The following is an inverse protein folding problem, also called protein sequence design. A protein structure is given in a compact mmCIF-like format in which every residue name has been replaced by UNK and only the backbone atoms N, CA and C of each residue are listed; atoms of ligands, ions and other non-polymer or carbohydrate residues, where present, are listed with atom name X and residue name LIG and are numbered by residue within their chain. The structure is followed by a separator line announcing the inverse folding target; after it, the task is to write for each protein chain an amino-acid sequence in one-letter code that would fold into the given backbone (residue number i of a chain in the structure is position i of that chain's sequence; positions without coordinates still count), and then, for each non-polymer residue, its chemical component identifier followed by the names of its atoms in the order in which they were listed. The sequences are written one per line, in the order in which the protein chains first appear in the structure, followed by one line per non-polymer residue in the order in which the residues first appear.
data_IF_690817384340
#
_entry.id   IF_690817384340
#
_cell.length_a   1.000
_cell.length_b   1.000
_cell.length_c   1.000
_cell.angle_alpha   90.00
_cell.angle_beta   90.00
_cell.angle_gamma   90.00
#
_symmetry.space_group_name_H-M   'P 1'
#
loop_
_entity.id
_entity.type
_entity.pdbx_description
1 polymer ?
#
# COMPACT_ATOMS: atom_id res chain seq x y z
N UNK A 1 4.68 16.35 45.63
CA UNK A 1 5.62 16.32 44.82
C UNK A 1 4.59 15.64 42.82
N UNK A 2 4.34 16.72 43.11
CA UNK A 2 3.25 16.00 41.29
C UNK A 2 3.20 17.35 40.30
N UNK A 3 4.41 18.14 40.52
CA UNK A 3 4.09 19.66 38.83
C UNK A 3 5.40 18.82 38.47
N UNK A 4 5.79 17.69 38.01
CA UNK A 4 6.73 16.84 37.16
C UNK A 4 5.82 16.49 35.70
N UNK A 5 4.38 15.95 36.93
CA UNK A 5 3.48 15.22 35.64
C UNK A 5 2.88 16.12 34.34
N UNK A 6 3.13 16.06 33.31
CA UNK A 6 2.30 16.76 32.04
C UNK A 6 0.74 16.60 32.71
N UNK A 7 -0.16 17.68 32.61
CA UNK A 7 -1.23 17.68 32.08
C UNK A 7 -2.27 16.62 32.37
N UNK A 8 -2.07 16.56 30.88
CA UNK A 8 -2.74 15.66 30.20
C UNK A 8 -2.43 14.17 30.72
N UNK A 9 -1.28 14.27 31.31
CA UNK A 9 -0.89 12.71 32.11
C UNK A 9 -2.05 12.64 33.87
N UNK A 10 -2.56 13.74 34.32
CA UNK A 10 -2.95 13.75 35.85
C UNK A 10 -4.50 13.49 35.34
N UNK A 11 -5.00 13.77 34.24
CA UNK A 11 -6.50 13.18 34.10
C UNK A 11 -6.27 11.67 33.58
N UNK A 12 -7.66 11.13 34.35
CA UNK A 12 -8.07 9.31 34.87
C UNK A 12 -8.01 9.05 33.30
N UNK A 13 -7.42 7.87 33.16
CA UNK A 13 -6.98 7.13 32.17
C UNK A 13 -8.08 6.82 30.67
N UNK A 14 -9.99 7.12 31.58
CA UNK A 14 -11.09 7.18 30.60
C UNK A 14 -11.05 7.80 30.42
N UNK A 15 -10.93 9.30 30.24
CA UNK A 15 -10.73 10.42 30.14
C UNK A 15 -10.05 10.69 28.73
N UNK A 16 -8.70 10.15 29.00
CA UNK A 16 -7.30 10.59 28.28
C UNK A 16 -8.29 9.23 26.82
N UNK A 17 -8.47 8.27 26.78
CA UNK A 17 -9.31 7.09 25.73
C UNK A 17 -10.23 7.95 24.92
N UNK A 18 -10.56 8.61 25.94
CA UNK A 18 -12.12 9.50 24.91
C UNK A 18 -11.17 10.69 24.03
N UNK A 19 -10.60 11.02 24.64
CA UNK A 19 -9.51 12.56 23.97
C UNK A 19 -8.69 11.71 23.00
N UNK A 20 -7.98 10.27 23.02
CA UNK A 20 -7.74 9.64 21.68
C UNK A 20 -8.41 8.94 20.92
N UNK A 21 -9.53 8.83 21.13
CA UNK A 21 -10.68 8.19 20.41
C UNK A 21 -11.23 9.57 19.23
N UNK A 22 -11.53 10.57 19.75
CA UNK A 22 -11.38 11.67 19.29
C UNK A 22 -10.40 12.38 18.09
N UNK A 23 -9.32 12.31 18.65
CA UNK A 23 -8.40 12.97 18.40
C UNK A 23 -7.74 11.85 16.90
N UNK A 24 -8.23 10.58 17.45
CA UNK A 24 -7.42 9.36 16.35
C UNK A 24 -8.92 8.94 15.65
N UNK A 25 -9.91 9.40 15.55
CA UNK A 25 -11.37 9.26 14.76
C UNK A 25 -10.59 8.93 13.24
N UNK A 26 -11.14 7.91 12.43
CA UNK A 26 -11.07 7.93 11.56
C UNK A 26 -12.81 7.71 10.60
N UNK A 27 -13.15 8.19 11.10
CA UNK A 27 -14.82 8.38 10.88
C UNK A 27 -15.59 7.35 10.33
N UNK A 28 -15.02 6.24 10.67
CA UNK A 28 -15.64 4.82 10.06
C UNK A 28 -14.37 4.19 9.25
N UNK A 29 -13.38 5.22 8.63
CA UNK A 29 -12.90 4.62 7.34
C UNK A 29 -11.93 3.15 7.75
N UNK A 30 -13.09 2.47 6.57
CA UNK A 30 -12.07 0.68 6.74
C UNK A 30 -10.59 1.05 6.36
N UNK A 31 -10.10 1.96 5.36
CA UNK A 31 -8.30 1.75 5.36
C UNK A 31 -8.48 3.65 5.11
N UNK A 32 -7.19 3.13 6.10
CA UNK A 32 -6.30 4.94 6.31
C UNK A 32 -5.23 5.01 5.22
N UNK A 33 -5.26 5.93 4.26
CA UNK A 33 -4.66 5.80 3.07
C UNK A 33 -3.47 6.46 4.30
N UNK A 34 -2.06 5.87 3.44
CA UNK A 34 -0.90 6.84 3.72
C UNK A 34 -0.38 6.98 2.02
N UNK A 35 0.22 7.97 2.18
CA UNK A 35 0.85 8.38 0.62
C UNK A 35 2.02 9.07 1.20
N UNK A 36 3.02 9.18 -0.03
CA UNK A 36 4.12 10.47 -0.38
C UNK A 36 4.05 11.28 -0.46
N UNK A 37 4.52 12.42 0.70
CA UNK A 37 4.48 13.76 1.15
C UNK A 37 5.84 14.07 1.03
N UNK A 38 6.02 14.77 -0.37
CA UNK A 38 7.61 15.60 -0.91
C UNK A 38 8.02 16.65 0.12
N UNK A 39 8.74 16.29 1.00
CA UNK A 39 9.81 17.41 1.57
C UNK A 39 9.72 19.10 1.47
N UNK A 40 9.54 19.13 0.19
CA UNK A 40 9.71 20.39 -0.56
C UNK A 40 8.40 20.97 -0.10
N UNK A 41 7.03 20.35 -0.10
CA UNK A 41 5.79 20.89 -0.19
C UNK A 41 5.27 21.01 1.21
N UNK A 42 6.60 20.58 2.13
CA UNK A 42 6.21 21.23 3.51
C UNK A 42 6.67 22.50 3.64
N UNK A 43 6.24 23.46 4.90
CA UNK A 43 6.25 24.84 5.52
C UNK A 43 8.08 24.59 5.90
N UNK A 44 7.97 25.58 5.80
CA UNK A 44 9.78 25.98 6.27
C UNK A 44 9.69 25.97 8.14
N UNK A 45 10.68 24.59 8.17
CA UNK A 45 10.81 24.70 9.58
C UNK A 45 9.78 23.17 10.30
N UNK A 46 8.86 22.93 9.25
CA UNK A 46 8.06 21.65 10.02
C UNK A 46 8.77 20.62 9.58
N UNK A 47 10.20 20.15 8.94
CA UNK A 47 11.53 19.23 9.41
C UNK A 47 11.71 18.72 10.17
N UNK A 48 11.68 19.66 11.16
CA UNK A 48 12.04 18.95 12.54
C UNK A 48 10.85 18.42 13.99
N UNK A 49 9.95 18.87 12.95
CA UNK A 49 8.58 18.43 13.59
C UNK A 49 8.18 17.09 13.18
N UNK A 50 9.21 16.53 11.58
CA UNK A 50 8.58 15.23 11.26
C UNK A 50 9.85 13.50 11.73
N UNK A 51 9.02 13.25 12.82
CA UNK A 51 10.30 12.48 13.42
C UNK A 51 9.98 10.61 12.59
N UNK A 52 9.20 11.07 11.06
CA UNK A 52 9.06 10.03 10.25
C UNK A 52 10.62 9.56 9.56
N UNK A 53 10.66 8.09 8.88
CA UNK A 53 11.81 8.11 8.28
C UNK A 53 11.71 8.84 6.65
N UNK A 54 12.74 9.61 6.63
CA UNK A 54 12.82 10.33 4.88
C UNK A 54 13.24 9.46 3.98
N UNK A 55 12.93 9.38 2.79
CA UNK A 55 13.85 8.46 1.85
C UNK A 55 13.30 9.27 0.31
N UNK A 56 14.16 8.49 -0.36
CA UNK A 56 14.33 9.51 -1.81
C UNK A 56 13.52 8.16 -2.52
N UNK A 57 12.79 9.54 -3.78
CA UNK A 57 11.83 8.49 -5.00
C UNK A 57 12.14 9.67 -6.14
N UNK A 58 12.09 8.58 -7.12
CA UNK A 58 12.03 9.37 -8.54
C UNK A 58 10.69 9.98 -8.93
N UNK A 59 10.48 10.73 -9.28
CA UNK A 59 9.35 10.85 -9.42
C UNK A 59 8.68 10.12 -10.78
N UNK A 60 7.09 9.50 -10.49
CA UNK A 60 6.76 8.74 -11.68
C UNK A 60 5.95 10.02 -12.97
N UNK A 61 6.62 10.95 -13.03
CA UNK A 61 6.35 12.27 -14.30
C UNK A 61 6.93 11.62 -15.12
N UNK A 62 7.14 12.39 -16.46
CA UNK A 62 8.59 12.74 -17.47
C UNK A 62 9.80 13.43 -17.09
N UNK A 63 9.52 14.21 -16.51
CA UNK A 63 10.89 14.41 -15.69
C UNK A 63 11.60 14.22 -14.61
N UNK A 64 10.95 12.89 -14.31
CA UNK A 64 11.73 11.74 -13.28
C UNK A 64 12.63 12.94 -12.18
N UNK A 65 11.84 13.47 -11.73
CA UNK A 65 12.39 14.27 -10.70
C UNK A 65 12.95 13.12 -9.25
N UNK A 66 14.73 13.43 -8.59
CA UNK A 66 14.55 12.77 -7.73
C UNK A 66 14.33 13.26 -6.76
N UNK A 67 13.50 13.29 -5.74
CA UNK A 67 12.99 14.55 -4.29
C UNK A 67 13.11 13.60 -3.25
N UNK A 68 12.94 14.11 -1.92
CA UNK A 68 13.25 13.25 -0.58
C UNK A 68 11.83 13.71 -0.37
N UNK A 69 11.23 12.52 0.11
CA UNK A 69 9.87 12.71 1.10
C UNK A 69 9.55 11.77 2.28
N UNK A 70 8.77 11.84 2.55
CA UNK A 70 7.84 10.55 4.07
C UNK A 70 7.05 10.58 3.70
N UNK A 71 6.42 9.25 4.19
CA UNK A 71 5.27 9.16 4.05
C UNK A 71 4.31 9.70 5.04
N UNK A 72 2.86 10.29 4.74
CA UNK A 72 1.68 10.76 5.46
C UNK A 72 0.45 10.22 5.49
N UNK A 73 -0.34 9.85 6.34
CA UNK A 73 -1.88 10.04 6.12
C UNK A 73 -2.21 10.62 5.67
N UNK A 74 -2.63 10.46 4.44
CA UNK A 74 -3.43 11.42 3.60
C UNK A 74 -5.33 11.33 3.59
N UNK A 75 -5.52 12.56 4.14
CA UNK A 75 -6.91 12.97 4.17
C UNK A 75 -7.86 12.90 2.82
N UNK A 76 -8.29 11.70 2.75
CA UNK A 76 -9.80 11.90 1.96
C UNK A 76 -10.12 13.40 1.64
N UNK A 77 -10.62 13.58 0.65
CA UNK A 77 -11.23 15.55 0.70
C UNK A 77 -12.80 15.62 0.86
N UNK A 78 -12.83 14.74 2.23
CA UNK A 78 -14.20 14.57 2.98
C UNK A 78 -13.50 15.29 4.50
N UNK A 79 -14.60 16.34 4.98
CA UNK A 79 -13.91 16.96 5.78
C UNK A 79 -14.35 16.34 7.46
N UNK A 80 -14.60 15.51 7.22
CA UNK A 80 -15.27 14.62 8.24
C UNK A 80 -14.24 13.61 8.95
N UNK A 81 -12.95 14.05 8.40
CA UNK A 81 -11.80 12.62 8.79
C UNK A 81 -10.64 13.20 8.77
N UNK A 82 -10.61 14.16 10.00
CA UNK A 82 -9.48 14.43 10.10
C UNK A 82 -9.13 14.12 11.47
N UNK A 83 -8.21 13.03 11.26
CA UNK A 83 -6.84 12.52 12.27
C UNK A 83 -5.81 13.06 12.69
N UNK A 84 -5.69 13.20 13.79
CA UNK A 84 -4.45 13.61 14.62
C UNK A 84 -3.77 12.88 15.17
N UNK A 85 -2.71 12.33 14.18
CA UNK A 85 -1.66 11.10 14.98
C UNK A 85 -0.31 12.31 15.92
N UNK A 86 -0.07 13.24 15.43
CA UNK A 86 0.93 14.11 15.87
C UNK A 86 0.88 13.67 17.87
N UNK A 87 -0.55 13.48 18.57
CA UNK A 87 -0.56 13.36 19.63
C UNK A 87 0.57 12.48 20.20
N UNK A 88 0.72 11.29 19.22
CA UNK A 88 1.35 9.91 19.35
C UNK A 88 2.96 9.99 19.76
N UNK A 89 3.18 11.53 19.26
CA UNK A 89 4.75 11.60 19.33
C UNK A 89 5.09 12.52 20.49
N UNK A 90 3.87 13.26 21.48
CA UNK A 90 4.44 13.80 22.71
C UNK A 90 5.05 12.82 23.67
N UNK A 91 4.46 12.16 24.10
CA UNK A 91 5.47 11.31 24.89
C UNK A 91 5.44 9.34 24.97
N UNK A 92 6.31 8.49 25.25
CA UNK A 92 6.01 7.11 25.26
C UNK A 92 4.47 6.79 25.97
N UNK A 93 4.04 7.37 27.16
CA UNK A 93 3.33 6.57 27.97
C UNK A 93 2.10 6.70 26.82
N UNK A 94 1.51 8.25 26.32
CA UNK A 94 0.98 8.39 24.94
C UNK A 94 0.86 7.90 24.16
N UNK A 95 2.06 7.59 23.55
CA UNK A 95 2.21 6.86 22.45
C UNK A 95 1.75 5.19 22.24
N UNK A 96 2.01 4.42 23.50
CA UNK A 96 1.71 3.08 24.31
C UNK A 96 0.17 3.20 23.78
N UNK A 97 -0.48 4.11 24.90
CA UNK A 97 -2.10 4.18 24.84
C UNK A 97 -2.86 4.39 23.36
N UNK A 98 -2.53 5.39 22.50
CA UNK A 98 -3.31 5.27 21.64
C UNK A 98 -2.62 4.73 20.19
N UNK A 99 -1.41 3.76 20.56
CA UNK A 99 -0.57 2.73 19.57
C UNK A 99 -1.97 1.38 19.45
N UNK A 100 -2.25 1.22 19.93
CA UNK A 100 -3.78 0.17 19.89
C UNK A 100 -4.71 0.83 19.78
N UNK A 101 -5.07 1.97 19.82
CA UNK A 101 -6.43 2.56 18.91
C UNK A 101 -6.49 2.43 17.53
N UNK A 102 -4.77 3.01 17.45
CA UNK A 102 -4.58 3.49 16.16
C UNK A 102 -4.26 2.17 15.39
N UNK A 103 -3.43 1.46 15.90
CA UNK A 103 -2.83 0.55 14.67
C UNK A 103 -3.49 -0.99 15.40
N UNK A 104 -4.79 -0.91 16.16
CA UNK A 104 -4.57 -2.50 16.52
C UNK A 104 -6.68 -2.40 16.34
N UNK A 105 -7.48 -1.66 15.62
CA UNK A 105 -8.49 -1.31 14.97
C UNK A 105 -8.74 -2.27 13.36
N UNK A 106 -9.77 -2.69 13.64
CA UNK A 106 -9.75 -3.67 12.10
C UNK A 106 -10.09 -2.77 10.84
N UNK A 107 -9.18 -1.81 10.95
CA UNK A 107 -9.07 -0.96 9.23
C UNK A 107 -7.77 -1.62 8.54
N UNK A 108 -7.70 -1.54 7.84
CA UNK A 108 -6.15 -1.67 6.75
C UNK A 108 -5.25 -0.45 6.67
N UNK A 109 -3.89 -0.35 6.00
CA UNK A 109 -3.58 0.73 5.64
C UNK A 109 -3.01 0.83 4.13
N UNK A 110 -3.97 1.34 3.47
CA UNK A 110 -3.35 1.88 1.65
C UNK A 110 -2.69 2.52 1.40
N UNK A 111 -1.96 2.13 1.01
CA UNK A 111 -0.21 2.91 0.59
C UNK A 111 -1.28 3.33 -1.44
N UNK A 112 -1.84 2.83 -1.57
CA UNK A 112 -2.14 3.44 -2.98
C UNK A 112 -0.77 2.61 -3.95
N UNK A 113 -0.55 3.52 -4.93
CA UNK A 113 0.69 3.66 -5.80
C UNK A 113 2.54 3.55 -5.22
N UNK A 114 2.34 4.42 -3.93
CA UNK A 114 3.11 4.38 -3.00
C UNK A 114 3.89 3.48 -2.24
N UNK A 115 4.43 2.34 -2.75
CA UNK A 115 5.07 0.83 -2.77
C UNK A 115 6.34 1.41 -2.20
N UNK A 116 6.74 2.12 -1.95
CA UNK A 116 8.29 2.82 -1.65
C UNK A 116 8.00 2.98 -0.04
N UNK A 117 6.64 3.70 0.24
CA UNK A 117 6.48 3.89 1.34
C UNK A 117 5.77 2.85 2.26
N UNK A 118 5.50 2.21 2.02
CA UNK A 118 5.11 0.58 2.99
C UNK A 118 6.60 0.39 3.91
N UNK A 119 7.97 0.29 3.35
CA UNK A 119 8.77 -0.04 4.37
C UNK A 119 9.45 1.08 5.49
N UNK A 120 9.63 1.98 5.04
CA UNK A 120 9.50 3.17 5.97
C UNK A 120 8.86 3.06 7.01
N UNK A 121 7.35 3.11 6.99
CA UNK A 121 5.83 3.10 7.81
C UNK A 121 6.30 2.19 8.34
N UNK A 122 6.13 1.03 8.05
CA UNK A 122 6.50 -0.45 8.76
C UNK A 122 8.19 -0.19 9.92
N UNK A 123 8.75 0.15 9.57
CA UNK A 123 10.10 0.17 10.60
C UNK A 123 10.38 1.47 11.52
N UNK A 124 9.34 2.47 11.18
CA UNK A 124 8.93 3.57 11.87
C UNK A 124 8.03 3.04 13.75
N UNK A 125 7.45 2.02 12.90
CA UNK A 125 6.64 1.00 14.14
C UNK A 125 7.25 0.13 15.22
N UNK A 126 6.61 0.44 16.42
CA UNK A 126 7.34 -0.68 17.80
C UNK A 126 7.08 -1.54 17.05
N UNK A 127 8.00 -2.90 17.77
CA UNK A 127 7.34 -4.19 17.02
C UNK A 127 5.37 -4.75 17.69
N UNK A 128 5.36 -4.59 18.73
CA UNK A 128 4.01 -4.35 19.49
C UNK A 128 3.29 -3.67 18.39
N UNK A 129 3.51 -2.03 17.60
CA UNK A 129 2.32 -1.93 17.02
C UNK A 129 2.54 -2.01 15.68
N UNK A 130 3.25 -2.69 15.23
CA UNK A 130 3.40 -3.49 13.89
C UNK A 130 2.69 -4.49 13.61
N UNK A 131 2.96 -5.60 15.10
CA UNK A 131 2.34 -6.61 15.10
C UNK A 131 0.63 -6.56 15.05
N UNK A 132 0.41 -5.26 15.47
CA UNK A 132 -1.38 -5.29 15.69
C UNK A 132 -1.65 -4.89 13.90
N UNK A 133 -1.00 -4.50 13.26
CA UNK A 133 -1.87 -4.49 11.25
C UNK A 133 -1.91 -6.00 11.19
N UNK A 134 -3.51 -5.38 10.64
CA UNK A 134 -4.49 -6.54 9.59
C UNK A 134 -4.21 -6.82 8.77
N UNK A 135 -4.02 -5.67 8.04
CA UNK A 135 -4.52 -5.52 6.33
C UNK A 135 -3.45 -4.32 6.22
N UNK A 136 -2.85 -4.93 4.75
CA UNK A 136 -2.12 -3.77 4.20
C UNK A 136 -2.61 -3.74 2.58
N UNK A 137 -2.74 -2.52 2.05
CA UNK A 137 -3.52 -2.50 0.38
C UNK A 137 -2.61 -1.39 -0.15
N UNK A 138 -2.25 -1.79 -1.44
CA UNK A 138 -0.94 -1.65 -2.27
C UNK A 138 -1.68 -1.57 -3.32
N UNK A 139 -1.13 -0.57 -4.62
CA UNK A 139 -1.75 -0.44 -5.91
C UNK A 139 -0.56 -1.12 -6.55
N UNK A 140 -0.37 -2.06 -7.12
CA UNK A 140 0.38 -2.28 -8.84
C UNK A 140 -0.29 -0.93 -10.24
N UNK A 141 0.58 -0.57 -10.31
CA UNK A 141 -0.35 0.50 -11.74
C UNK A 141 0.32 -0.34 -12.65
N UNK A 142 -0.52 -0.21 -13.84
CA UNK A 142 0.06 -0.67 -15.13
C UNK A 142 1.08 -0.09 -16.39
N UNK A 143 1.97 -1.06 -16.89
CA UNK A 143 3.19 -0.56 -17.62
C UNK A 143 2.80 0.15 -18.64
N UNK A 144 1.57 0.49 -19.17
CA UNK A 144 1.06 1.13 -20.19
C UNK A 144 0.55 2.86 -20.03
N UNK A 145 -0.22 3.01 -18.15
CA UNK A 145 -0.45 3.89 -17.98
C UNK A 145 0.72 4.87 -17.48
N UNK A 146 1.79 3.77 -17.06
CA UNK A 146 2.88 4.86 -16.38
C UNK A 146 4.24 4.49 -16.99
N UNK A 147 5.17 5.51 -17.16
CA UNK A 147 5.63 5.17 -17.84
C UNK A 147 7.72 5.10 -17.44
N UNK A 148 7.37 4.76 -16.29
CA UNK A 148 8.70 4.26 -15.62
C UNK A 148 8.40 2.93 -14.55
N UNK A 149 8.52 1.67 -15.34
CA UNK A 149 8.48 0.44 -15.35
C UNK A 149 9.96 -0.08 -14.16
N UNK A 150 10.89 0.59 -14.12
CA UNK A 150 12.43 0.11 -13.77
C UNK A 150 12.27 0.58 -11.46
N UNK A 151 11.47 1.76 -11.49
CA UNK A 151 11.41 2.36 -10.16
C UNK A 151 10.49 1.66 -9.55
N UNK A 152 9.35 1.22 -9.74
CA UNK A 152 8.11 0.61 -9.25
C UNK A 152 8.37 -1.38 -9.21
N UNK A 153 9.55 -1.44 -9.85
CA UNK A 153 10.15 -3.26 -9.72
C UNK A 153 10.98 -3.12 -8.58
N UNK A 154 12.11 -2.11 -8.37
CA UNK A 154 12.83 -1.92 -7.23
C UNK A 154 12.27 -2.08 -5.77
N UNK A 155 11.16 -1.28 -5.94
CA UNK A 155 10.04 -0.62 -4.74
C UNK A 155 9.28 -1.64 -4.85
N UNK A 156 8.84 -2.19 -5.12
CA UNK A 156 7.82 -4.14 -5.02
C UNK A 156 9.16 -5.12 -4.30
N UNK A 157 10.50 -5.09 -5.18
CA UNK A 157 11.49 -6.18 -4.73
C UNK A 157 12.01 -6.12 -2.99
N UNK A 158 12.28 -4.52 -2.78
CA UNK A 158 12.39 -3.70 -1.66
C UNK A 158 11.57 -4.27 -0.73
N UNK A 159 10.34 -3.87 -0.71
CA UNK A 159 9.10 -4.25 -0.04
C UNK A 159 8.97 -5.57 0.11
N UNK A 160 8.95 -6.40 -0.87
CA UNK A 160 8.71 -8.12 -0.13
C UNK A 160 10.11 -8.48 0.06
N UNK A 161 11.41 -7.76 -0.30
CA UNK A 161 12.37 -8.29 0.67
C UNK A 161 12.40 -8.13 2.49
N UNK A 162 11.63 -6.80 2.57
CA UNK A 162 11.61 -6.47 3.89
C UNK A 162 10.29 -6.84 4.35
N UNK A 163 9.29 -7.74 4.10
CA UNK A 163 7.99 -8.16 4.51
C UNK A 163 8.63 -9.60 4.58
N UNK A 164 9.37 -10.17 4.37
CA UNK A 164 10.65 -11.70 4.55
C UNK A 164 10.79 -12.16 5.38
N UNK A 165 11.35 -10.33 5.80
CA UNK A 165 12.36 -10.38 7.25
C UNK A 165 11.33 -10.27 7.90
N UNK A 166 10.47 -10.04 8.16
CA UNK A 166 9.23 -9.74 9.53
C UNK A 166 9.28 -10.55 10.52
N UNK A 167 9.61 -10.93 11.97
CA UNK A 167 9.46 -11.61 12.76
C UNK A 167 7.93 -12.73 12.86
N UNK A 168 6.88 -11.11 12.55
CA UNK A 168 5.17 -11.23 12.21
C UNK A 168 4.81 -11.28 11.00
N UNK A 169 4.02 -11.86 10.22
CA UNK A 169 3.65 -12.01 8.88
C UNK A 169 2.45 -10.96 9.36
N UNK A 170 2.08 -10.02 8.37
CA UNK A 170 0.77 -9.29 8.12
C UNK A 170 -0.53 -10.14 7.54
N UNK A 171 -1.14 -10.48 8.34
CA UNK A 171 -2.08 -11.91 8.04
C UNK A 171 -2.84 -11.29 6.36
N UNK A 172 -3.55 -10.21 6.34
CA UNK A 172 -4.12 -9.67 5.18
C UNK A 172 -3.44 -8.96 3.97
N UNK A 173 -2.73 -9.27 3.47
CA UNK A 173 -2.50 -8.47 1.55
C UNK A 173 -3.12 -8.20 1.35
N UNK A 174 -3.91 -7.24 0.52
CA UNK A 174 -4.69 -6.52 -0.50
C UNK A 174 -3.74 -5.99 -1.72
N UNK A 175 -3.66 -6.42 -2.91
CA UNK A 175 -3.29 -5.92 -4.26
C UNK A 175 -3.95 -5.52 -5.01
N UNK A 176 -4.09 -4.24 -5.36
CA UNK A 176 -4.94 -3.19 -6.52
C UNK A 176 -4.33 -3.69 -7.83
N UNK A 177 -4.70 -4.48 -8.69
CA UNK A 177 -4.11 -3.97 -10.03
C UNK A 177 -5.06 -3.40 -11.10
N UNK A 178 -3.99 -2.70 -11.54
CA UNK A 178 -5.01 -2.07 -12.57
C UNK A 178 -4.82 -2.90 -13.80
N UNK A 179 -6.08 -2.66 -14.19
CA UNK A 179 -6.10 -3.61 -15.67
C UNK A 179 -7.09 -2.31 -16.67
N UNK A 180 -6.95 -2.74 -17.92
CA UNK A 180 -7.44 -1.94 -19.03
C UNK A 180 -8.33 -2.48 -19.73
N UNK A 181 -9.53 -2.22 -20.32
CA UNK A 181 -10.71 -2.67 -20.66
C UNK A 181 -10.63 -2.05 -22.59
N UNK A 182 -10.02 -2.44 -23.41
CA UNK A 182 -10.20 -1.49 -24.74
C UNK A 182 -11.62 -1.44 -24.95
N UNK A 183 -11.59 0.08 -25.70
CA UNK A 183 -13.33 0.01 -26.21
C UNK A 183 -13.73 -0.32 -27.41
N UNK A 184 -12.77 -0.69 -28.22
CA UNK A 184 -12.82 -1.55 -29.48
C UNK A 184 -12.32 -3.44 -29.23
N UNK A 185 -13.24 -4.00 -30.52
CA UNK A 185 -12.34 -5.25 -30.41
C UNK A 185 -10.94 -5.37 -30.85
N UNK A 186 -10.23 -5.88 -30.68
CA UNK A 186 -8.72 -6.30 -31.54
C UNK A 186 -8.58 -7.55 -31.33
N UNK A 187 -7.81 -7.57 -32.56
CA UNK A 187 -6.86 -9.01 -32.77
C UNK A 187 -6.02 -9.53 -32.12
N UNK A 188 -6.13 -10.77 -31.53
CA UNK A 188 -4.67 -11.22 -30.96
C UNK A 188 -5.39 -11.84 -29.48
N UNK A 189 -4.43 -12.26 -28.41
CA UNK A 189 -4.82 -12.95 -27.35
C UNK A 189 -6.29 -11.53 -26.41
N UNK A 190 -7.42 -12.57 -26.15
CA UNK A 190 -8.23 -11.68 -25.65
C UNK A 190 -8.05 -11.67 -24.00
N UNK A 191 -7.45 -12.95 -23.58
CA UNK A 191 -7.39 -13.73 -22.39
C UNK A 191 -6.41 -14.71 -21.92
N UNK A 192 -5.19 -13.92 -21.29
CA UNK A 192 -4.27 -14.80 -20.63
C UNK A 192 -4.80 -16.34 -20.02
N UNK A 193 -4.21 -17.56 -20.79
CA UNK A 193 -4.32 -18.51 -19.48
C UNK A 193 -2.74 -18.89 -18.33
N UNK A 194 -3.20 -19.98 -17.65
CA UNK A 194 -2.19 -19.83 -16.66
C UNK A 194 -0.56 -20.17 -17.36
N UNK A 195 -0.76 -20.98 -18.56
CA UNK A 195 0.16 -21.54 -19.11
C UNK A 195 0.95 -19.92 -19.90
N UNK A 196 0.01 -19.04 -20.32
CA UNK A 196 1.12 -17.74 -20.74
C UNK A 196 1.26 -16.75 -19.87
N UNK A 197 0.61 -16.96 -18.27
CA UNK A 197 1.09 -16.42 -17.39
C UNK A 197 2.21 -16.94 -16.53
N UNK A 198 2.53 -18.43 -16.70
CA UNK A 198 3.59 -18.81 -16.72
C UNK A 198 4.97 -18.62 -17.74
N UNK A 199 4.61 -18.45 -18.85
CA UNK A 199 5.62 -17.77 -19.87
C UNK A 199 6.08 -16.52 -19.28
N UNK A 200 5.04 -15.21 -19.05
CA UNK A 200 5.44 -13.79 -19.13
C UNK A 200 6.16 -14.51 -17.37
N UNK A 201 6.33 -14.80 -16.50
CA UNK A 201 6.78 -14.80 -15.46
C UNK A 201 8.44 -15.51 -15.95
N UNK A 202 8.64 -16.45 -16.94
CA UNK A 202 9.88 -16.86 -17.10
C UNK A 202 10.56 -15.94 -18.01
N UNK A 203 10.17 -15.45 -19.01
CA UNK A 203 10.05 -14.19 -19.53
C UNK A 203 10.52 -13.26 -18.84
N UNK A 204 10.35 -12.76 -17.12
CA UNK A 204 10.18 -11.72 -16.68
C UNK A 204 9.59 -10.44 -16.76
N UNK A 205 8.73 -11.07 -17.67
CA UNK A 205 7.69 -9.41 -18.09
C UNK A 205 7.41 -8.76 -16.95
N UNK A 206 7.29 -7.29 -17.81
CA UNK A 206 6.66 -6.25 -16.18
C UNK A 206 5.84 -6.77 -15.48
N UNK A 207 4.38 -7.27 -16.60
CA UNK A 207 3.26 -7.54 -15.53
C UNK A 207 3.39 -8.44 -14.38
N UNK A 208 4.28 -9.02 -14.38
CA UNK A 208 4.26 -10.48 -13.78
C UNK A 208 5.66 -10.64 -12.97
N UNK A 209 6.64 -9.35 -13.05
CA UNK A 209 7.67 -9.43 -11.92
C UNK A 209 7.41 -9.22 -10.86
N UNK A 210 6.34 -8.80 -10.50
CA UNK A 210 6.39 -8.05 -9.30
C UNK A 210 5.13 -9.38 -8.46
N UNK A 211 4.81 -10.48 -9.07
CA UNK A 211 4.12 -11.70 -8.65
C UNK A 211 5.50 -12.60 -8.07
N UNK A 212 6.56 -12.62 -8.99
CA UNK A 212 7.64 -13.41 -8.81
C UNK A 212 8.37 -13.00 -7.02
N UNK A 213 8.47 -11.87 -7.18
CA UNK A 213 9.06 -10.92 -5.98
C UNK A 213 7.48 -11.62 -4.70
N UNK A 214 6.93 -11.36 -4.69
CA UNK A 214 5.64 -11.54 -3.88
C UNK A 214 5.38 -13.35 -3.69
N UNK A 215 6.00 -13.77 -4.27
CA UNK A 215 5.94 -15.16 -4.21
C UNK A 215 7.12 -15.77 -3.28
N UNK A 216 7.95 -14.90 -2.87
CA UNK A 216 8.96 -15.56 -2.13
C UNK A 216 8.16 -15.04 -0.65
N UNK A 217 7.65 -13.99 -0.53
CA UNK A 217 7.08 -13.76 1.00
C UNK A 217 6.36 -15.19 1.47
N UNK A 218 6.47 -15.39 2.67
CA UNK A 218 5.92 -16.49 2.95
C UNK A 218 4.98 -16.19 4.34
N UNK A 219 4.10 -17.07 4.65
CA UNK A 219 3.28 -16.73 5.51
C UNK A 219 2.02 -15.31 5.99
N UNK A 220 1.73 -15.32 4.59
CA UNK A 220 0.66 -14.81 3.92
C UNK A 220 -0.74 -15.41 4.00
N UNK A 221 -1.67 -14.90 5.40
CA UNK A 221 -2.90 -15.85 5.27
C UNK A 221 -4.04 -15.78 4.50
N UNK A 222 -4.07 -14.87 3.98
CA UNK A 222 -4.85 -13.88 2.96
C UNK A 222 -4.37 -13.03 2.24
N UNK A 223 -4.16 -13.17 0.62
CA UNK A 223 -3.94 -12.79 -0.12
C UNK A 223 -5.20 -12.18 -1.32
N UNK A 224 -5.58 -10.76 -1.25
CA UNK A 224 -6.99 -10.34 -2.01
C UNK A 224 -6.18 -9.68 -3.68
N UNK A 225 -6.76 -10.32 -4.76
CA UNK A 225 -6.20 -9.46 -5.89
C UNK A 225 -7.50 -8.97 -6.15
N UNK A 226 -7.37 -7.51 -6.66
CA UNK A 226 -8.65 -6.56 -7.22
C UNK A 226 -8.14 -6.20 -7.77
N UNK A 227 -9.21 -6.18 -9.36
CA UNK A 227 -9.15 -5.39 -10.70
C UNK A 227 -9.73 -4.24 -10.28
N UNK A 228 -8.70 -3.15 -10.82
CA UNK A 228 -9.07 -2.03 -10.87
C UNK A 228 -9.32 -1.60 -11.99
N UNK A 229 -10.01 -2.27 -13.14
CA UNK A 229 -10.58 -1.83 -15.17
C UNK A 229 -10.55 0.15 -15.49
N UNK A 230 -9.98 0.29 -16.16
CA UNK A 230 -9.91 1.63 -16.84
C UNK A 230 -10.56 1.29 -18.00
N UNK A 231 -11.19 2.19 -18.59
CA UNK A 231 -10.84 2.41 -20.25
C UNK A 231 -9.90 2.58 -20.90
N UNK A 232 -9.32 2.16 -22.41
CA UNK A 232 -7.97 2.30 -23.13
C UNK A 232 -8.97 2.53 -24.50
N UNK A 233 -8.00 2.93 -24.99
CA UNK A 233 -8.31 3.09 -26.36
C UNK A 233 -7.92 2.12 -27.19
N UNK A 234 -8.34 1.60 -28.18
CA UNK A 234 -7.79 -0.02 -29.15
C UNK A 234 -5.92 -0.03 -29.39
N UNK A 235 -5.73 -1.31 -28.79
CA UNK A 235 -4.58 -1.65 -28.32
C UNK A 235 -4.08 -1.63 -30.15
N UNK A 236 -3.29 -0.95 -30.24
CA UNK A 236 -2.53 -0.53 -31.52
C UNK A 236 -0.83 -1.17 -31.40
N UNK A 237 -0.21 -1.60 -30.45
CA UNK A 237 0.99 -2.18 -30.17
C UNK A 237 1.24 -3.37 -29.90
N UNK A 238 2.03 -4.49 -29.82
CA UNK A 238 2.38 -6.26 -28.64
C UNK A 238 2.03 -4.99 -27.11
N UNK A 239 2.81 -4.46 -26.95
CA UNK A 239 2.48 -4.09 -25.52
C UNK A 239 1.43 -3.76 -24.70
N UNK A 240 0.24 -3.06 -25.95
CA UNK A 240 -0.92 -2.85 -25.28
C UNK A 240 -2.02 -3.87 -25.74
N UNK A 241 -1.90 -4.54 -26.55
CA UNK A 241 -2.36 -5.76 -26.69
C UNK A 241 -1.78 -6.84 -25.84
N UNK A 242 -0.81 -7.36 -24.94
CA UNK A 242 -0.23 -7.92 -24.02
C UNK A 242 -1.02 -7.58 -22.62
N UNK A 243 -1.23 -6.30 -22.63
CA UNK A 243 -2.02 -5.20 -21.64
C UNK A 243 -3.43 -5.32 -20.92
N UNK A 244 -3.92 -5.33 -22.68
CA UNK A 244 -5.32 -6.11 -22.71
C UNK A 244 -5.70 -7.07 -22.11
N UNK A 245 -5.01 -8.57 -22.95
CA UNK A 245 -4.98 -9.89 -22.59
C UNK A 245 -5.12 -9.44 -21.27
N UNK A 246 -3.71 -9.55 -20.64
CA UNK A 246 -3.27 -9.58 -19.09
C UNK A 246 -4.54 -9.10 -18.11
N UNK A 247 -4.95 -7.68 -18.74
CA UNK A 247 -6.04 -7.23 -17.57
C UNK A 247 -7.36 -8.09 -17.80
N UNK A 248 -8.05 -8.66 -18.72
CA UNK A 248 -8.69 -9.54 -18.85
C UNK A 248 -8.69 -10.66 -18.17
N UNK A 249 -7.60 -11.39 -17.61
CA UNK A 249 -7.13 -12.51 -16.51
C UNK A 249 -7.07 -12.11 -15.10
N UNK A 250 -6.84 -10.81 -14.59
CA UNK A 250 -6.45 -10.30 -13.65
C UNK A 250 -7.63 -11.01 -12.34
N UNK A 251 -8.78 -11.41 -12.70
CA UNK A 251 -9.67 -12.16 -11.67
C UNK A 251 -10.39 -13.33 -12.01
N UNK A 252 -9.25 -14.32 -12.55
CA UNK A 252 -9.23 -15.41 -13.32
C UNK A 252 -7.86 -16.36 -13.24
N UNK A 253 -7.51 -15.97 -14.23
CA UNK A 253 -6.05 -16.66 -14.90
C UNK A 253 -4.73 -16.47 -13.39
N UNK A 254 -4.65 -14.68 -13.42
CA UNK A 254 -4.17 -14.90 -12.15
C UNK A 254 -4.49 -14.86 -10.81
N UNK A 255 -5.44 -15.16 -10.31
CA UNK A 255 -5.87 -16.07 -9.38
C UNK A 255 -5.34 -17.40 -9.46
N UNK A 256 -5.73 -17.70 -10.38
CA UNK A 256 -5.54 -19.77 -10.73
C UNK A 256 -3.63 -19.53 -10.54
N UNK A 257 -3.20 -18.60 -10.81
CA UNK A 257 -1.18 -18.84 -11.14
C UNK A 257 -0.99 -18.52 -9.96
N UNK A 258 -1.10 -17.79 -9.05
CA UNK A 258 -0.87 -17.01 -7.63
C UNK A 258 -1.03 -18.39 -7.06
N UNK A 259 -2.32 -19.56 -6.77
CA UNK A 259 -2.73 -20.33 -6.05
C UNK A 259 -1.77 -21.86 -6.93
N UNK A 260 -1.77 -22.10 -8.18
CA UNK A 260 -1.18 -23.45 -8.29
C UNK A 260 0.37 -23.26 -8.52
N UNK A 261 1.21 -22.10 -9.23
CA UNK A 261 2.32 -22.00 -9.39
C UNK A 261 3.03 -21.23 -8.15
N UNK A 262 2.56 -20.27 -7.09
CA UNK A 262 3.26 -19.50 -6.20
C UNK A 262 2.41 -20.32 -4.87
N UNK A 263 1.61 -20.85 -5.09
CA UNK A 263 1.11 -21.47 -3.44
C UNK A 263 0.64 -20.40 -2.85
N UNK A 264 0.37 -19.48 -2.85
CA UNK A 264 -0.18 -18.32 -2.31
C UNK A 264 -2.17 -18.67 -1.80
N UNK A 265 -2.32 -17.99 -0.75
CA UNK A 265 -4.13 -18.64 -0.77
C UNK A 265 -4.25 -16.72 -1.55
N UNK A 266 -4.48 -16.68 -2.62
CA UNK A 266 -5.10 -15.68 -3.70
C UNK A 266 -6.82 -16.20 -3.25
N UNK A 267 -7.56 -14.70 -3.66
CA UNK A 267 -9.10 -15.04 -3.84
C UNK A 267 -9.14 -13.33 -4.55
N UNK A 268 -9.68 -13.71 -5.46
CA UNK A 268 -10.28 -12.44 -6.60
C UNK A 268 -11.09 -11.63 -5.77
N UNK A 269 -11.53 -10.27 -5.96
CA UNK A 269 -12.57 -9.51 -5.25
C UNK A 269 -13.07 -8.25 -6.13
N UNK A 270 -14.42 -8.48 -6.45
CA UNK A 270 -14.69 -7.82 -6.97
C UNK A 270 -14.54 -6.13 -6.37
N UNK A 271 -14.23 -4.68 -7.14
CA UNK A 271 -15.05 -3.51 -6.33
C UNK A 271 -16.24 -4.08 -7.18
N UNK A 272 -17.44 -3.66 -5.98
CA UNK A 272 -18.47 -3.53 -5.33
C UNK A 272 -19.00 -2.08 -5.78
N UNK A 273 -19.41 -1.48 -6.45
CA UNK A 273 -19.10 -0.09 -6.72
C UNK A 273 -19.50 0.40 -5.68
#
# INVERSE_FOLDING_TARGET
MDDEQSPLMRIPAEIRIMIYEYLLDDAGERRLAVRNKAMHQLHTGALSIYRRTSYRIIERSFHRQCFLTTYAHHHPASPKSIMHPGIMAVNRRIHRETSHLLYGRPHGFDFGSDVEAVVPFLKDLTPSSRSAIQELTIRKDGPVMHCNSESDRLDWATMCAYLRRLDKMIPRLRIVVEGGRPTAAWEGPQVLSVSDLRLLALIKHDSMEWVAELAKVEGIEKLEIVPRIRHLPAPGTTATLLFAAFSASIDTGLVEYLQTDCGLPATAVSLTA
#
